data_IF_550474184796
#
_entry.id   IF_550474184796
#
_cell.length_a   1.000
_cell.length_b   1.000
_cell.length_c   1.000
_cell.angle_alpha   90.00
_cell.angle_beta   90.00
_cell.angle_gamma   90.00
#
_symmetry.space_group_name_H-M   'P 1'
#
loop_
_entity.id
_entity.type
_entity.pdbx_description
1 polymer ?
#
# COMPACT_ATOMS: atom_id res chain seq x y z
N UNK A 1 8.42 16.37 51.26
CA UNK A 1 8.50 15.83 49.98
C UNK A 1 7.24 15.93 49.02
N UNK A 2 7.29 16.37 48.31
CA UNK A 2 5.71 16.66 47.28
C UNK A 2 5.37 15.31 46.61
N UNK A 3 4.32 14.50 46.58
CA UNK A 3 4.45 13.48 45.85
C UNK A 3 4.38 14.22 44.14
N UNK A 4 4.74 13.37 43.34
CA UNK A 4 4.60 13.90 41.96
C UNK A 4 3.18 13.70 41.59
N UNK A 5 3.08 14.68 41.08
CA UNK A 5 1.64 15.04 40.49
C UNK A 5 1.29 13.64 39.50
N UNK A 6 -0.36 13.48 39.89
CA UNK A 6 -1.19 12.15 39.40
C UNK A 6 -1.01 12.70 37.51
N UNK A 7 -0.47 11.57 36.77
CA UNK A 7 -0.63 11.77 35.36
C UNK A 7 -1.74 12.37 34.90
N UNK A 8 -2.60 13.43 34.18
CA UNK A 8 -3.10 14.04 33.61
C UNK A 8 -3.66 12.75 32.52
N UNK A 9 -4.77 12.07 32.68
CA UNK A 9 -5.50 11.15 31.81
C UNK A 9 -5.66 12.48 30.14
N UNK A 10 -5.68 11.86 29.38
CA UNK A 10 -5.84 12.63 27.71
C UNK A 10 -7.40 12.54 27.88
N UNK A 11 -8.46 13.53 27.64
CA UNK A 11 -9.53 13.87 27.74
C UNK A 11 -10.35 13.22 26.10
N UNK A 12 -11.38 12.98 25.46
CA UNK A 12 -11.98 12.93 24.64
C UNK A 12 -11.71 14.48 23.44
N UNK A 13 -12.12 15.30 23.70
CA UNK A 13 -11.72 16.59 22.87
C UNK A 13 -10.16 16.90 22.57
N UNK A 14 -9.22 16.54 23.87
CA UNK A 14 -7.90 16.30 23.61
C UNK A 14 -7.39 15.12 22.49
N UNK A 15 -8.11 14.26 22.30
CA UNK A 15 -7.90 13.04 21.17
C UNK A 15 -8.70 13.92 19.91
N UNK A 16 -9.51 14.30 19.71
CA UNK A 16 -10.23 15.02 18.53
C UNK A 16 -9.43 16.13 17.81
N UNK A 17 -8.58 17.12 19.15
CA UNK A 17 -7.87 17.92 18.67
C UNK A 17 -6.59 17.03 17.98
N UNK A 18 -5.98 16.98 18.92
CA UNK A 18 -5.03 15.85 18.24
C UNK A 18 -5.21 15.41 16.66
N UNK A 19 -5.90 14.49 16.70
CA UNK A 19 -6.36 13.70 15.48
C UNK A 19 -6.68 14.31 14.42
N UNK A 20 -7.37 15.83 14.85
CA UNK A 20 -7.71 16.71 13.11
C UNK A 20 -6.67 17.44 13.15
N UNK A 21 -5.08 17.47 13.67
CA UNK A 21 -4.19 17.97 13.60
C UNK A 21 -3.24 17.11 12.97
N UNK A 22 -2.95 15.59 13.28
CA UNK A 22 -2.60 14.49 12.36
C UNK A 22 -2.89 14.49 11.39
N UNK A 23 -4.29 14.98 10.81
CA UNK A 23 -5.04 14.42 9.97
C UNK A 23 -4.78 15.66 8.76
N UNK A 24 -4.82 17.19 9.35
CA UNK A 24 -3.51 18.24 8.41
C UNK A 24 -2.51 18.02 7.97
N UNK A 25 -1.81 17.44 8.86
CA UNK A 25 -0.69 17.48 8.55
C UNK A 25 0.20 16.23 8.40
N UNK A 26 -0.40 14.87 8.35
CA UNK A 26 0.09 13.77 7.92
C UNK A 26 1.68 13.72 7.98
N UNK A 27 2.30 13.48 9.66
CA UNK A 27 3.38 13.18 9.89
C UNK A 27 4.47 11.95 9.64
N UNK A 28 3.23 10.58 8.98
CA UNK A 28 3.70 9.83 8.44
C UNK A 28 4.12 10.07 7.21
N UNK A 29 3.82 10.92 6.57
CA UNK A 29 4.14 11.09 5.17
C UNK A 29 5.29 11.73 4.74
N UNK A 30 5.77 12.44 5.95
CA UNK A 30 7.13 12.90 6.00
C UNK A 30 8.10 12.18 5.57
N UNK A 31 9.16 12.71 4.58
CA UNK A 31 10.25 12.54 4.06
C UNK A 31 11.17 11.63 5.44
N UNK A 32 11.90 10.01 4.74
CA UNK A 32 12.69 9.66 6.04
C UNK A 32 13.45 10.57 6.56
N UNK A 33 13.27 10.35 8.19
CA UNK A 33 14.13 11.68 8.84
C UNK A 33 13.43 12.51 9.49
N UNK A 34 12.23 13.35 9.10
CA UNK A 34 11.73 14.27 9.09
C UNK A 34 10.06 14.12 9.82
N UNK A 35 10.08 12.77 10.23
CA UNK A 35 8.61 12.41 10.83
C UNK A 35 8.45 13.09 12.11
N UNK A 36 9.84 12.72 12.87
CA UNK A 36 9.59 13.77 14.26
C UNK A 36 9.47 14.95 14.21
N UNK A 37 9.85 16.12 12.95
CA UNK A 37 10.09 17.45 12.89
C UNK A 37 8.36 17.85 12.55
N UNK A 38 7.98 16.81 12.01
CA UNK A 38 6.14 17.09 11.77
C UNK A 38 5.48 16.74 12.96
N UNK A 39 6.07 15.70 13.81
CA UNK A 39 5.44 15.44 15.18
C UNK A 39 5.97 16.83 16.26
N UNK A 40 6.93 17.34 16.06
CA UNK A 40 7.11 18.43 17.03
C UNK A 40 6.40 19.91 16.42
N UNK A 41 5.93 19.86 15.34
CA UNK A 41 5.28 21.10 14.82
C UNK A 41 4.01 20.81 15.28
N UNK A 42 2.71 19.56 14.71
CA UNK A 42 1.78 19.32 15.60
C UNK A 42 1.61 19.42 16.91
N UNK A 43 2.38 19.21 17.63
CA UNK A 43 3.29 19.61 19.47
C UNK A 43 3.35 21.02 19.33
N UNK A 44 3.87 21.51 19.05
CA UNK A 44 3.95 23.44 19.09
C UNK A 44 2.17 23.91 18.75
N UNK A 45 2.08 23.61 17.69
CA UNK A 45 0.39 23.87 17.76
C UNK A 45 -0.59 23.41 18.51
N UNK A 46 -0.38 22.68 18.94
CA UNK A 46 -1.58 22.13 19.96
C UNK A 46 -1.07 22.75 21.43
N UNK A 47 0.04 22.70 21.83
CA UNK A 47 0.57 23.37 22.68
C UNK A 47 0.22 25.15 23.05
N UNK A 48 0.70 25.36 21.78
CA UNK A 48 0.04 26.91 21.71
C UNK A 48 -1.50 27.22 21.77
N UNK A 49 -2.02 26.16 21.56
CA UNK A 49 -3.39 26.48 21.78
C UNK A 49 -4.18 26.25 23.22
N UNK A 50 -4.85 27.34 23.23
CA UNK A 50 -5.59 27.16 25.07
C UNK A 50 -6.68 26.16 25.37
N UNK A 51 -7.50 25.65 24.59
CA UNK A 51 -8.25 24.61 24.35
C UNK A 51 -7.57 23.23 24.51
N UNK A 52 -6.22 23.15 24.46
CA UNK A 52 -5.55 22.10 24.45
C UNK A 52 -5.41 21.45 25.97
N UNK A 53 -4.87 23.19 26.42
CA UNK A 53 -4.53 22.46 28.12
C UNK A 53 -3.24 21.97 28.28
N UNK A 54 -2.86 21.58 27.37
CA UNK A 54 -1.43 20.81 27.98
C UNK A 54 0.58 21.76 27.04
N UNK A 55 0.50 22.91 27.62
CA UNK A 55 1.49 23.81 27.37
C UNK A 55 3.01 23.19 27.29
N UNK A 56 3.04 21.74 27.53
CA UNK A 56 4.08 21.14 27.34
C UNK A 56 4.53 19.67 26.76
N UNK A 57 3.60 19.96 26.08
CA UNK A 57 3.18 19.31 25.07
C UNK A 57 4.46 18.89 23.94
N UNK A 58 4.78 17.58 24.03
CA UNK A 58 6.05 17.26 22.89
C UNK A 58 5.78 16.30 22.01
N UNK A 59 6.52 16.40 20.63
CA UNK A 59 6.49 15.32 19.66
C UNK A 59 6.15 14.14 19.91
N UNK A 60 6.68 13.47 21.13
CA UNK A 60 7.27 12.29 21.68
C UNK A 60 5.45 11.92 22.43
N UNK A 61 5.19 12.73 23.24
CA UNK A 61 3.69 12.85 23.56
C UNK A 61 2.82 12.82 22.94
N UNK A 62 2.64 12.99 21.85
CA UNK A 62 1.46 13.25 20.48
C UNK A 62 1.79 11.90 20.02
N UNK A 63 3.11 11.59 19.25
CA UNK A 63 3.13 10.14 18.93
C UNK A 63 3.02 9.01 19.52
N UNK A 64 3.06 9.25 21.24
CA UNK A 64 3.13 7.77 21.63
C UNK A 64 1.27 8.17 21.90
N UNK A 65 0.33 9.19 22.05
CA UNK A 65 -1.10 9.19 22.08
C UNK A 65 -1.33 8.57 20.89
N UNK A 66 -1.19 9.15 19.46
CA UNK A 66 -1.74 8.72 18.77
C UNK A 66 -1.69 7.21 18.06
N UNK A 67 -0.26 6.55 18.57
CA UNK A 67 -0.33 5.23 18.48
C UNK A 67 -1.13 4.32 19.36
N UNK A 68 -1.19 4.52 20.68
CA UNK A 68 -2.34 4.18 21.73
C UNK A 68 -3.82 4.15 20.69
N UNK A 69 -4.25 5.38 20.11
CA UNK A 69 -5.32 5.71 20.12
C UNK A 69 -5.80 4.54 18.62
N UNK A 70 -4.90 4.63 17.52
CA UNK A 70 -4.71 3.47 16.62
C UNK A 70 -4.64 1.96 17.07
N UNK A 71 -4.39 1.59 18.08
CA UNK A 71 -4.54 0.16 18.13
C UNK A 71 -5.53 0.33 19.21
N UNK A 72 -6.23 1.02 19.80
CA UNK A 72 -7.28 1.13 20.40
C UNK A 72 -8.60 1.05 19.59
N UNK A 73 -8.51 1.46 18.10
CA UNK A 73 -9.45 1.70 17.48
C UNK A 73 -9.50 0.65 16.26
N UNK A 74 -8.34 -0.30 16.38
CA UNK A 74 -8.26 -1.50 15.79
C UNK A 74 -8.63 -2.45 16.38
N UNK A 75 -8.66 -2.56 17.60
CA UNK A 75 -8.85 -3.17 18.45
C UNK A 75 -10.50 -3.44 18.19
N UNK A 76 -11.16 -2.05 18.58
CA UNK A 76 -12.63 -1.99 18.39
C UNK A 76 -13.14 -2.17 17.50
N UNK A 77 -12.58 -2.20 16.28
CA UNK A 77 -13.42 -2.13 14.96
C UNK A 77 -13.40 -3.82 14.62
N UNK A 78 -11.95 -4.94 15.28
CA UNK A 78 -12.00 -6.08 15.35
C UNK A 78 -13.47 -6.92 16.14
N UNK A 79 -13.70 -5.97 17.12
CA UNK A 79 -14.73 -6.79 17.91
C UNK A 79 -16.00 -6.19 17.45
N UNK A 80 -16.30 -4.96 16.61
CA UNK A 80 -17.47 -4.72 15.99
C UNK A 80 -18.03 -5.36 15.09
N UNK A 81 -16.74 -6.02 13.67
CA UNK A 81 -16.59 -6.33 12.98
C UNK A 81 -16.92 -7.77 13.00
N UNK A 82 -17.20 -8.75 14.80
CA UNK A 82 -17.14 -9.51 15.17
C UNK A 82 -18.73 -9.73 15.57
N UNK A 83 -19.44 -8.86 15.89
CA UNK A 83 -20.94 -8.14 16.42
C UNK A 83 -21.85 -7.74 16.50
N UNK A 84 -22.21 -7.15 15.19
CA UNK A 84 -23.63 -6.60 14.32
C UNK A 84 -23.72 -6.06 13.25
N UNK A 85 -23.93 -6.18 12.20
CA UNK A 85 -24.26 -4.93 11.22
C UNK A 85 -25.34 -4.17 11.46
N UNK A 86 -25.43 -3.36 12.05
CA UNK A 86 -26.19 -2.01 12.82
C UNK A 86 -25.38 -0.75 12.52
N UNK A 87 -25.81 0.53 11.68
CA UNK A 87 -24.86 1.45 11.68
C UNK A 87 -25.31 2.14 12.92
N UNK A 88 -24.32 2.76 13.60
CA UNK A 88 -24.00 3.64 14.99
C UNK A 88 -23.52 4.92 13.90
N UNK A 89 -24.07 5.69 14.51
CA UNK A 89 -23.44 6.66 14.32
C UNK A 89 -22.06 7.34 14.43
N UNK A 90 -20.90 7.45 13.57
CA UNK A 90 -19.50 7.08 13.62
C UNK A 90 -19.33 8.73 14.18
N UNK A 91 -19.14 8.39 15.10
CA UNK A 91 -18.64 10.07 15.91
C UNK A 91 -17.34 10.61 15.51
N UNK A 92 -17.12 11.69 15.40
CA UNK A 92 -16.16 12.56 14.89
C UNK A 92 -14.61 11.72 14.70
N UNK A 93 -14.11 11.67 16.12
CA UNK A 93 -13.14 11.12 16.37
C UNK A 93 -12.80 9.26 16.05
N UNK A 94 -14.06 8.00 15.48
CA UNK A 94 -13.68 7.35 14.80
C UNK A 94 -13.44 7.41 12.98
N UNK A 95 -14.07 8.35 13.01
CA UNK A 95 -14.19 8.83 11.80
C UNK A 95 -12.97 8.98 11.01
N UNK A 96 -12.07 10.45 11.99
CA UNK A 96 -10.96 10.67 11.98
C UNK A 96 -9.80 9.53 11.94
N UNK A 97 -9.84 8.88 12.69
CA UNK A 97 -9.39 7.48 13.01
C UNK A 97 -9.67 6.54 11.89
N UNK A 98 -10.20 6.33 11.14
CA UNK A 98 -10.83 5.47 9.74
C UNK A 98 -9.56 6.37 8.78
N UNK A 99 -9.89 7.26 8.64
CA UNK A 99 -9.25 8.48 7.32
C UNK A 99 -7.96 8.37 7.29
N UNK A 100 -7.24 8.24 8.59
CA UNK A 100 -5.65 9.05 9.24
C UNK A 100 -5.20 7.52 8.90
N UNK A 101 -5.61 6.36 9.82
CA UNK A 101 -5.03 5.16 9.56
C UNK A 101 -5.19 4.25 7.97
N UNK A 102 -6.09 4.66 7.36
CA UNK A 102 -6.03 4.30 5.50
C UNK A 102 -5.15 4.84 4.94
N UNK A 103 -4.79 5.94 5.64
CA UNK A 103 -3.43 6.82 4.67
C UNK A 103 -2.51 6.39 5.08
N UNK A 104 -2.32 6.17 6.50
CA UNK A 104 -0.65 5.91 7.03
C UNK A 104 -0.64 4.11 6.64
N UNK A 105 -1.62 2.86 6.27
CA UNK A 105 -1.23 2.26 6.03
C UNK A 105 -1.04 2.09 4.41
N UNK A 106 -1.36 2.92 3.70
CA UNK A 106 -1.36 3.28 2.10
C UNK A 106 0.13 3.50 2.23
N UNK A 107 0.71 4.38 2.79
CA UNK A 107 2.19 4.99 2.86
C UNK A 107 2.74 4.29 3.58
N UNK A 108 2.76 2.94 4.14
CA UNK A 108 3.62 2.16 4.77
C UNK A 108 3.71 1.13 3.46
N UNK A 109 2.52 0.45 2.91
CA UNK A 109 2.46 -0.52 1.63
C UNK A 109 3.58 0.38 0.63
N UNK A 110 3.52 1.52 0.36
CA UNK A 110 4.37 2.61 -0.50
C UNK A 110 5.46 2.39 -0.23
N UNK A 111 5.78 2.31 0.78
CA UNK A 111 6.93 2.34 1.35
C UNK A 111 7.64 1.08 0.76
N UNK A 112 7.15 0.17 1.68
CA UNK A 112 7.47 -1.35 1.38
C UNK A 112 7.75 -1.87 0.00
N UNK A 113 6.81 -1.66 -0.50
CA UNK A 113 7.23 -1.69 -2.55
C UNK A 113 8.53 -1.19 -2.71
N UNK A 114 8.52 0.14 -2.52
CA UNK A 114 9.53 1.18 -3.23
C UNK A 114 10.80 0.36 -2.50
N UNK A 115 11.66 -0.30 -1.19
CA UNK A 115 12.16 -0.98 -0.72
C UNK A 115 12.39 -2.53 -1.52
N UNK A 116 10.85 -2.92 -1.40
CA UNK A 116 11.30 -3.92 -2.35
C UNK A 116 12.08 -4.33 -3.46
N UNK A 117 11.33 -3.29 -4.23
CA UNK A 117 11.64 -2.75 -5.67
C UNK A 117 13.33 -2.41 -5.90
N UNK A 118 14.20 -1.67 -4.78
CA UNK A 118 15.05 -1.37 -4.69
C UNK A 118 16.28 -2.16 -4.26
N UNK A 119 15.68 -3.55 -3.48
CA UNK A 119 16.31 -4.50 -3.46
C UNK A 119 16.40 -5.52 -4.89
N UNK A 120 15.16 -5.91 -5.35
CA UNK A 120 14.86 -6.36 -6.55
C UNK A 120 16.04 -5.85 -8.04
N UNK A 121 16.53 -4.48 -7.76
CA UNK A 121 17.06 -3.90 -8.89
C UNK A 121 18.66 -3.71 -8.37
N UNK A 122 19.15 -3.77 -6.78
CA UNK A 122 20.10 -4.09 -6.56
C UNK A 122 20.56 -5.88 -6.82
N UNK A 123 19.44 -6.76 -6.50
CA UNK A 123 20.32 -8.26 -6.61
C UNK A 123 20.27 -8.35 -8.13
N UNK A 124 19.39 -7.69 -8.91
CA UNK A 124 19.43 -7.77 -10.66
C UNK A 124 20.91 -7.45 -10.93
N UNK A 125 21.66 -6.34 -10.59
CA UNK A 125 22.70 -5.77 -10.91
C UNK A 125 23.68 -6.27 -9.96
N UNK A 126 24.12 -7.00 -8.97
CA UNK A 126 24.77 -8.11 -8.48
C UNK A 126 24.93 -9.14 -9.32
N UNK A 127 23.48 -9.32 -10.10
CA UNK A 127 23.66 -10.69 -10.31
C UNK A 127 24.21 -10.82 -11.74
N UNK A 128 24.29 -9.40 -12.83
CA UNK A 128 24.50 -8.97 -13.88
C UNK A 128 25.83 -8.89 -13.49
N UNK A 129 26.76 -8.31 -12.83
CA UNK A 129 27.97 -8.12 -12.58
C UNK A 129 28.84 -9.28 -11.80
N UNK A 130 28.19 -10.59 -11.32
CA UNK A 130 28.51 -11.44 -11.38
C UNK A 130 28.56 -12.56 -12.32
N UNK A 131 27.88 -12.34 -13.37
CA UNK A 131 28.25 -13.17 -14.65
C UNK A 131 29.30 -12.85 -15.49
N UNK A 132 28.99 -11.05 -15.73
CA UNK A 132 29.89 -10.49 -16.35
C UNK A 132 31.49 -10.94 -15.71
N UNK A 133 31.40 -10.80 -14.30
CA UNK A 133 32.97 -11.59 -13.43
C UNK A 133 33.22 -13.28 -13.85
N UNK A 134 32.22 -13.84 -14.20
CA UNK A 134 32.60 -15.39 -14.24
C UNK A 134 32.51 -15.47 -15.77
N UNK A 135 32.34 -14.43 -16.84
CA UNK A 135 32.64 -14.72 -18.47
C UNK A 135 34.04 -14.25 -18.68
N UNK A 136 34.73 -13.28 -17.84
CA UNK A 136 35.97 -12.68 -17.77
C UNK A 136 36.45 -13.60 -17.06
N UNK A 137 36.74 -14.51 -16.28
CA UNK A 137 37.62 -15.29 -15.39
C UNK A 137 37.61 -16.52 -16.33
N UNK A 138 36.41 -17.10 -17.09
CA UNK A 138 36.51 -18.50 -18.10
C UNK A 138 37.37 -17.61 -19.20
N UNK A 139 37.66 -16.77 -20.02
CA UNK A 139 38.23 -15.54 -21.00
C UNK A 139 39.80 -15.89 -20.90
N UNK A 140 40.29 -15.91 -19.48
CA UNK A 140 41.79 -15.95 -19.00
C UNK A 140 42.07 -17.28 -18.86
N UNK A 141 41.15 -18.12 -18.86
CA UNK A 141 41.81 -19.75 -18.87
C UNK A 141 42.13 -20.22 -20.14
N UNK A 142 41.88 -19.70 -20.73
CA UNK A 142 41.76 -20.05 -22.46
C UNK A 142 43.37 -19.87 -22.72
N UNK A 143 44.24 -19.18 -22.50
CA UNK A 143 45.42 -19.05 -22.92
C UNK A 143 46.88 -19.52 -22.38
N UNK A 144 46.81 -20.86 -21.76
CA UNK A 144 47.84 -21.64 -21.38
C UNK A 144 47.50 -23.30 -21.40
N UNK A 145 47.30 -23.81 -22.83
CA UNK A 145 47.99 -25.05 -22.80
C UNK A 145 48.00 -24.95 -24.16
N UNK A 146 49.43 -24.81 -24.76
CA UNK A 146 49.80 -24.95 -25.83
C UNK A 146 51.14 -25.58 -25.72
N UNK A 147 51.44 -26.79 -25.51
CA UNK A 147 52.60 -27.60 -25.55
C UNK A 147 51.90 -28.91 -26.07
N UNK A 148 52.28 -29.53 -26.95
CA UNK A 148 52.06 -30.80 -27.32
C UNK A 148 51.24 -32.29 -26.87
N UNK A 149 50.29 -32.57 -26.93
CA UNK A 149 50.34 -34.09 -26.75
C UNK A 149 48.88 -34.72 -27.94
N UNK A 150 48.77 -35.41 -28.38
CA UNK A 150 48.87 -36.27 -29.72
C UNK A 150 47.78 -37.13 -28.70
N UNK A 151 46.42 -36.50 -28.93
CA UNK A 151 45.08 -37.75 -27.97
C UNK A 151 43.82 -37.51 -28.33
N UNK A 152 43.07 -37.90 -28.99
CA UNK A 152 42.27 -37.81 -29.59
C UNK A 152 40.98 -37.60 -28.94
N UNK A 153 40.23 -36.51 -28.15
CA UNK A 153 39.16 -35.52 -27.96
C UNK A 153 37.78 -36.06 -28.43
N UNK A 154 37.34 -37.21 -28.53
CA UNK A 154 35.69 -37.55 -27.92
C UNK A 154 34.98 -36.39 -26.94
N UNK A 155 34.62 -35.22 -27.39
CA UNK A 155 34.37 -34.32 -26.06
C UNK A 155 33.65 -33.24 -26.80
N UNK A 156 33.06 -32.52 -27.70
CA UNK A 156 32.28 -31.29 -28.05
C UNK A 156 31.07 -31.23 -27.98
N UNK A 157 30.23 -32.49 -28.23
CA UNK A 157 28.46 -32.86 -28.25
C UNK A 157 27.68 -32.09 -27.60
N UNK A 158 28.33 -32.11 -26.25
CA UNK A 158 27.44 -32.15 -24.73
C UNK A 158 27.40 -30.53 -24.54
N UNK A 159 27.96 -29.84 -25.16
CA UNK A 159 28.46 -28.09 -24.44
C UNK A 159 27.27 -27.78 -25.26
N UNK A 160 27.12 -28.07 -26.71
CA UNK A 160 26.34 -27.46 -27.73
C UNK A 160 25.02 -27.94 -27.45
N UNK A 161 24.86 -29.41 -27.14
CA UNK A 161 23.78 -29.55 -26.51
C UNK A 161 22.53 -28.30 -25.56
N UNK A 162 23.84 -28.18 -24.10
CA UNK A 162 23.27 -27.46 -23.17
C UNK A 162 23.45 -25.79 -23.38
N UNK A 163 23.58 -25.89 -24.49
CA UNK A 163 23.65 -24.32 -24.65
C UNK A 163 22.12 -23.89 -25.52
N UNK A 164 21.99 -24.86 -26.75
CA UNK A 164 20.81 -25.24 -27.21
C UNK A 164 19.43 -24.94 -26.40
N UNK A 165 19.68 -26.12 -25.34
CA UNK A 165 18.53 -26.32 -24.08
C UNK A 165 17.84 -25.38 -23.48
N UNK A 166 19.61 -24.51 -22.66
CA UNK A 166 19.04 -22.91 -21.99
C UNK A 166 18.08 -21.93 -22.81
N UNK A 167 19.07 -21.71 -24.33
CA UNK A 167 18.33 -20.87 -25.71
C UNK A 167 16.92 -21.54 -25.77
N UNK A 168 16.51 -22.73 -26.08
CA UNK A 168 14.79 -23.25 -25.83
C UNK A 168 14.40 -22.98 -24.54
N UNK A 169 14.68 -22.97 -23.20
CA UNK A 169 13.96 -22.73 -22.18
C UNK A 169 13.52 -21.10 -22.11
N UNK A 170 14.92 -20.27 -22.65
CA UNK A 170 14.77 -18.42 -22.06
C UNK A 170 13.57 -18.40 -23.06
N UNK A 171 13.60 -19.08 -24.53
CA UNK A 171 12.68 -18.52 -25.12
C UNK A 171 11.31 -19.16 -25.26
N UNK A 172 10.79 -19.89 -24.02
CA UNK A 172 9.81 -20.74 -23.83
C UNK A 172 8.91 -19.83 -22.89
N UNK A 173 9.77 -19.51 -21.77
CA UNK A 173 9.96 -18.71 -20.77
C UNK A 173 9.28 -17.17 -21.12
N UNK A 174 10.15 -16.55 -22.04
CA UNK A 174 9.72 -15.45 -22.94
C UNK A 174 8.48 -15.26 -23.44
N UNK A 175 7.95 -16.81 -23.99
CA UNK A 175 6.91 -16.40 -24.53
C UNK A 175 5.64 -16.65 -23.79
N UNK A 176 5.98 -17.23 -22.24
CA UNK A 176 5.01 -17.78 -21.14
C UNK A 176 4.51 -16.31 -21.01
N UNK A 177 5.95 -15.56 -20.53
CA UNK A 177 5.56 -14.18 -19.61
C UNK A 177 5.20 -13.39 -20.69
N UNK A 178 5.13 -13.44 -22.31
CA UNK A 178 4.26 -12.46 -22.89
C UNK A 178 2.80 -13.09 -22.68
N UNK A 179 2.48 -13.73 -23.11
CA UNK A 179 1.21 -14.33 -22.84
C UNK A 179 0.36 -14.10 -21.70
N UNK A 180 0.71 -14.32 -20.44
CA UNK A 180 0.43 -13.95 -19.52
C UNK A 180 0.54 -12.35 -19.05
N UNK A 181 0.81 -11.87 -19.84
CA UNK A 181 1.09 -10.09 -20.32
C UNK A 181 -0.17 -9.73 -20.95
N UNK A 182 -0.35 -10.52 -22.06
CA UNK A 182 -1.43 -10.08 -22.70
C UNK A 182 -3.48 -10.65 -22.18
N UNK A 183 -2.94 -11.82 -21.42
CA UNK A 183 -4.31 -12.25 -20.60
C UNK A 183 -4.48 -11.31 -19.81
N UNK A 184 -3.56 -10.89 -18.83
CA UNK A 184 -3.85 -9.88 -17.65
C UNK A 184 -4.69 -8.50 -18.68
N UNK A 185 -4.40 -8.15 -19.74
CA UNK A 185 -4.69 -6.56 -20.20
C UNK A 185 -5.83 -6.91 -20.70
N UNK A 186 -6.57 -8.26 -21.61
CA UNK A 186 -7.84 -8.59 -21.71
C UNK A 186 -8.45 -8.90 -20.56
N UNK A 187 -7.94 -9.78 -19.53
CA UNK A 187 -8.67 -9.78 -17.96
C UNK A 187 -9.14 -8.14 -17.19
N UNK A 188 -8.35 -7.22 -17.38
CA UNK A 188 -8.37 -5.87 -16.84
C UNK A 188 -9.63 -5.31 -18.18
N UNK A 189 -8.95 -5.15 -19.24
CA UNK A 189 -10.03 -4.64 -20.21
C UNK A 189 -11.14 -5.01 -20.04
N UNK A 190 -12.01 -6.53 -19.96
CA UNK A 190 -12.88 -7.30 -19.75
C UNK A 190 -13.86 -6.91 -18.41
N UNK A 191 -12.69 -6.08 -17.43
CA UNK A 191 -13.73 -5.75 -15.62
C UNK A 191 -13.96 -4.32 -15.95
N UNK A 192 -13.30 -3.61 -16.67
CA UNK A 192 -13.70 -2.24 -17.35
C UNK A 192 -14.92 -2.07 -17.92
N UNK A 193 -14.89 -3.08 -19.25
CA UNK A 193 -16.11 -3.08 -19.51
C UNK A 193 -17.82 -3.59 -18.79
N UNK A 194 -17.38 -4.25 -17.70
CA UNK A 194 -18.36 -4.54 -16.71
C UNK A 194 -18.80 -3.90 -16.19
N UNK A 195 -17.73 -3.01 -15.35
CA UNK A 195 -17.70 -1.91 -14.65
C UNK A 195 -18.52 -0.92 -15.20
N UNK A 196 -18.54 -0.50 -16.74
CA UNK A 196 -19.46 0.46 -17.30
C UNK A 196 -20.59 -0.13 -17.65
N UNK A 197 -20.78 -1.57 -17.80
CA UNK A 197 -22.34 -2.30 -18.32
C UNK A 197 -23.27 -1.90 -16.78
N UNK A 198 -22.29 -1.95 -15.72
CA UNK A 198 -23.17 -2.25 -14.93
C UNK A 198 -23.67 -0.89 -13.66
N UNK A 199 -22.61 0.25 -14.33
CA UNK A 199 -22.78 1.49 -14.29
C UNK A 199 -24.36 1.97 -14.66
N UNK A 200 -23.97 1.77 -16.18
CA UNK A 200 -25.43 1.88 -16.72
C UNK A 200 -26.60 1.52 -16.34
N UNK A 201 -26.26 -0.14 -16.14
CA UNK A 201 -27.63 -0.65 -15.90
C UNK A 201 -28.17 -0.29 -14.05
N UNK A 202 -27.05 0.08 -13.85
CA UNK A 202 -27.62 0.79 -12.30
C UNK A 202 -28.45 2.26 -12.55
N UNK A 203 -27.71 3.11 -13.69
CA UNK A 203 -28.63 4.09 -13.81
C UNK A 203 -30.36 4.05 -14.50
N UNK A 204 -30.16 2.83 -15.76
CA UNK A 204 -31.31 2.63 -15.62
C UNK A 204 -31.93 1.93 -15.07
N UNK A 205 -32.17 1.84 -13.85
CA UNK A 205 -33.05 0.74 -12.90
C UNK A 205 -33.17 2.04 -12.07
N UNK A 206 -32.45 2.91 -11.82
CA UNK A 206 -32.73 4.38 -11.35
C UNK A 206 -33.38 5.15 -11.66
N UNK A 207 -33.02 5.07 -12.83
CA UNK A 207 -35.02 6.13 -14.02
C UNK A 207 -35.69 5.33 -14.37
N UNK A 208 -35.61 3.64 -14.19
CA UNK A 208 -36.88 2.98 -13.83
C UNK A 208 -38.23 3.11 -12.48
N UNK A 209 -37.12 3.26 -11.57
CA UNK A 209 -38.01 3.69 -10.66
C UNK A 209 -38.42 4.73 -10.28
N UNK A 210 -37.49 5.62 -10.70
CA UNK A 210 -37.80 7.20 -10.31
C UNK A 210 -39.50 7.46 -11.65
N UNK A 211 -39.53 6.48 -12.86
CA UNK A 211 -40.63 6.97 -13.53
C UNK A 211 -42.22 6.30 -13.21
N UNK A 212 -41.53 4.69 -12.62
CA UNK A 212 -42.61 4.31 -11.73
C UNK A 212 -43.07 4.85 -10.75
N UNK A 213 -42.16 5.52 -9.53
CA UNK A 213 -42.66 7.04 -8.85
C UNK A 213 -43.67 7.31 -9.11
N UNK A 214 -42.88 8.20 -10.37
CA UNK A 214 -44.10 9.09 -11.26
C UNK A 214 -45.04 9.09 -11.51
N UNK A 215 -45.06 7.64 -12.25
CA UNK A 215 -46.44 7.30 -12.61
C UNK A 215 -47.56 7.45 -11.22
N UNK A 216 -47.06 6.65 -10.32
CA UNK A 216 -47.45 6.30 -9.08
C UNK A 216 -48.04 7.31 -8.41
N UNK A 217 -47.39 8.77 -8.32
CA UNK A 217 -48.08 9.94 -7.95
C UNK A 217 -49.07 10.57 -8.70
N UNK A 218 -48.92 10.08 -10.21
CA UNK A 218 -49.82 10.75 -11.33
C UNK A 218 -51.32 9.98 -10.92
N UNK A 219 -50.84 8.95 -10.74
CA UNK A 219 -52.41 7.95 -10.12
C UNK A 219 -53.16 8.31 -9.17
N UNK A 220 -52.47 8.98 -8.13
CA UNK A 220 -53.11 9.43 -7.32
C UNK A 220 -53.49 10.80 -7.30
N UNK A 221 -52.32 11.51 -7.73
CA UNK A 221 -53.65 12.53 -8.40
C UNK A 221 -55.28 12.82 -9.06
N UNK A 222 -54.63 11.32 -9.89
CA UNK A 222 -55.84 11.49 -10.45
C UNK A 222 -57.12 10.71 -9.76
N UNK A 223 -56.91 9.76 -9.31
CA UNK A 223 -58.10 9.06 -8.71
C UNK A 223 -58.64 10.24 -7.23
N UNK A 224 -58.20 11.07 -7.46
CA UNK A 224 -58.73 12.48 -6.05
C UNK A 224 -59.90 13.14 -6.80
N UNK A 225 -59.98 13.27 -8.09
CA UNK A 225 -61.29 13.91 -8.42
C UNK A 225 -62.26 12.73 -8.56
#
# INVERSE_FOLDING_TARGET
MSTPPKRRNFTEEEDIMLLRQVSADMPFLARRGLIMDKWAAIAETLAANEDFGRPDFVAKKANNRFIALAEAHRKSNRVSARASGISEDVGEKVALLDDILSAHDDAKEEESQRIADAKKTHEHNDNLGSVVREEAMQSLGKRKHDVDDDGTSRGGGGKMLKVMTMMHEQVQSELEFQREKHENEIKERQKDRELLAQQIWNQQESMRIQQESMVALIKLLMNKQ
#
